data_IF_940190764248
#
_entry.id   IF_940190764248
#
_cell.length_a   1.000
_cell.length_b   1.000
_cell.length_c   1.000
_cell.angle_alpha   90.00
_cell.angle_beta   90.00
_cell.angle_gamma   90.00
#
_symmetry.space_group_name_H-M   'P 1'
#
loop_
_entity.id
_entity.type
_entity.pdbx_description
1 polymer ?
#
# COMPACT_ATOMS: atom_id res chain seq x y z
N UNK A 1 -11.68 16.17 4.71
CA UNK A 1 -11.93 14.82 4.38
C UNK A 1 -13.13 14.07 5.44
N UNK A 2 -13.35 13.15 5.48
CA UNK A 2 -14.05 12.38 6.49
C UNK A 2 -13.24 11.58 7.41
N UNK A 3 -12.84 11.04 8.57
CA UNK A 3 -12.75 10.18 9.38
C UNK A 3 -13.30 9.19 9.39
N UNK A 4 -12.33 7.81 9.26
CA UNK A 4 -13.18 6.86 9.61
C UNK A 4 -12.52 5.59 10.78
N UNK A 5 -12.67 5.71 12.04
CA UNK A 5 -12.17 5.23 13.23
C UNK A 5 -12.46 3.92 13.49
N UNK A 6 -13.54 3.87 13.02
CA UNK A 6 -13.77 2.42 13.44
C UNK A 6 -13.54 1.25 12.07
N UNK A 7 -13.15 1.99 11.05
CA UNK A 7 -12.37 1.22 9.77
C UNK A 7 -10.78 0.62 10.18
N UNK A 8 -10.68 1.64 11.08
CA UNK A 8 -9.01 1.45 11.15
C UNK A 8 -8.86 0.55 12.30
N UNK A 9 -9.72 0.48 12.91
CA UNK A 9 -9.97 -0.42 14.47
C UNK A 9 -10.11 -1.75 13.73
N UNK A 10 -11.00 -1.83 13.01
CA UNK A 10 -11.31 -3.12 12.17
C UNK A 10 -10.26 -3.63 11.14
N UNK A 11 -9.41 -2.81 10.49
CA UNK A 11 -8.19 -3.52 9.41
C UNK A 11 -7.24 -3.65 10.64
N UNK A 12 -6.88 -2.86 12.31
CA UNK A 12 -6.06 -3.24 12.93
C UNK A 12 -6.27 -4.73 13.82
N UNK A 13 -7.36 -5.41 13.82
CA UNK A 13 -7.87 -6.29 14.24
C UNK A 13 -7.57 -7.92 13.49
N UNK A 14 -7.54 -7.60 12.33
CA UNK A 14 -7.23 -8.45 10.85
C UNK A 14 -5.68 -8.67 11.10
N UNK A 15 -5.33 -9.86 11.12
CA UNK A 15 -3.99 -10.42 11.55
C UNK A 15 -3.14 -10.77 10.22
N UNK A 16 -4.20 -10.76 9.01
CA UNK A 16 -3.88 -10.70 7.42
C UNK A 16 -3.77 -9.33 7.08
N UNK A 17 -4.02 -8.66 7.77
CA UNK A 17 -3.96 -6.92 7.17
C UNK A 17 -2.75 -6.19 8.05
N UNK A 18 -1.67 -5.37 7.10
CA UNK A 18 -0.44 -4.89 8.13
C UNK A 18 -1.16 -3.19 7.69
N UNK A 19 -0.61 -2.33 8.64
CA UNK A 19 -1.78 -0.77 8.39
C UNK A 19 -0.54 -0.21 8.07
N UNK A 20 0.57 0.67 7.15
CA UNK A 20 1.21 2.18 6.98
C UNK A 20 0.20 2.69 6.66
N UNK A 21 1.65 4.17 6.25
CA UNK A 21 1.51 5.53 5.92
C UNK A 21 1.02 5.97 4.81
N UNK A 22 0.73 6.98 4.57
CA UNK A 22 0.34 7.13 2.72
C UNK A 22 0.29 8.86 3.05
N UNK A 23 0.93 9.46 4.10
CA UNK A 23 0.59 11.20 4.08
C UNK A 23 -1.21 11.47 4.51
N UNK A 24 -0.83 12.65 5.18
CA UNK A 24 -2.07 13.22 5.91
C UNK A 24 -3.41 13.89 5.03
N UNK A 25 -2.60 14.36 4.02
CA UNK A 25 -3.45 15.08 3.16
C UNK A 25 -3.47 15.02 1.70
N UNK A 26 -2.62 13.82 1.27
CA UNK A 26 -2.63 13.04 0.10
C UNK A 26 -1.70 14.08 -0.61
N UNK A 27 -0.69 15.02 0.06
CA UNK A 27 0.02 16.09 -0.97
C UNK A 27 1.58 15.62 -2.26
N UNK A 28 1.43 16.64 -3.41
CA UNK A 28 2.77 16.00 -4.31
C UNK A 28 4.24 16.10 -3.88
N UNK A 29 4.81 15.26 -2.91
CA UNK A 29 5.75 15.59 -1.86
C UNK A 29 6.50 16.27 -2.46
N UNK A 30 7.07 15.63 -3.73
CA UNK A 30 8.18 16.41 -4.38
C UNK A 30 7.92 17.94 -4.58
N UNK A 31 7.04 18.67 -4.50
CA UNK A 31 6.74 20.06 -4.43
C UNK A 31 7.21 20.49 -3.03
N UNK A 32 6.94 20.16 -1.90
CA UNK A 32 7.15 20.24 -0.60
C UNK A 32 8.90 20.40 -0.82
N UNK A 33 8.93 21.34 0.78
CA UNK A 33 10.46 21.15 1.68
C UNK A 33 10.40 20.19 2.41
N UNK A 34 11.29 20.49 3.17
CA UNK A 34 11.81 18.99 3.97
C UNK A 34 11.18 19.39 5.28
N UNK A 35 10.51 20.20 5.71
CA UNK A 35 9.35 19.91 7.33
C UNK A 35 8.46 20.01 6.65
N UNK A 36 7.86 20.30 5.45
CA UNK A 36 6.42 20.05 5.15
C UNK A 36 6.09 18.70 4.85
N UNK A 37 7.14 18.14 3.87
CA UNK A 37 7.89 16.77 3.67
C UNK A 37 7.51 15.81 5.42
N UNK A 38 8.11 16.29 6.16
CA UNK A 38 8.03 15.41 7.35
C UNK A 38 6.64 15.99 7.95
N UNK A 39 6.51 16.74 8.08
CA UNK A 39 4.40 16.71 8.79
C UNK A 39 3.81 16.22 8.34
N UNK A 40 4.01 16.19 6.74
CA UNK A 40 2.84 15.28 5.91
C UNK A 40 3.19 13.74 6.37
N UNK A 41 4.19 13.19 6.39
CA UNK A 41 5.04 11.81 6.62
C UNK A 41 4.25 11.41 8.34
N UNK A 42 4.87 12.42 8.89
CA UNK A 42 4.42 12.21 10.89
C UNK A 42 3.32 11.92 11.69
N UNK A 43 2.56 13.24 10.46
CA UNK A 43 1.37 13.32 11.09
C UNK A 43 0.37 12.01 11.66
N UNK A 44 -0.17 11.02 10.07
CA UNK A 44 -0.26 10.02 10.42
C UNK A 44 0.00 8.75 10.93
N UNK A 45 1.55 9.19 11.43
CA UNK A 45 2.81 7.74 12.23
C UNK A 45 1.97 8.29 13.54
N UNK A 46 2.10 9.15 14.16
CA UNK A 46 1.91 10.30 15.70
C UNK A 46 0.32 9.40 15.44
N UNK A 47 -0.80 10.00 14.93
CA UNK A 47 -2.36 9.47 15.09
C UNK A 47 -2.35 8.29 15.25
N UNK A 48 -1.29 7.35 14.61
CA UNK A 48 -1.91 5.72 14.35
C UNK A 48 -1.63 5.12 15.77
N UNK A 49 -0.24 5.47 16.47
CA UNK A 49 0.29 5.59 17.84
C UNK A 49 -0.50 6.18 18.83
N UNK A 50 -0.86 7.39 18.77
CA UNK A 50 -1.76 7.65 19.67
C UNK A 50 -3.15 7.64 19.90
N UNK A 51 -3.41 7.16 19.47
CA UNK A 51 -5.15 6.84 19.19
C UNK A 51 -5.34 5.51 19.18
N UNK A 52 -4.43 4.62 18.57
CA UNK A 52 -4.54 2.53 18.49
C UNK A 52 -3.54 2.39 19.07
N UNK A 53 -2.74 2.60 19.68
CA UNK A 53 -1.19 2.05 19.82
C UNK A 53 -0.66 1.19 18.46
N UNK A 54 -0.78 1.68 17.81
CA UNK A 54 -0.14 1.21 16.38
C UNK A 54 1.23 1.76 16.34
N UNK A 55 1.95 1.22 16.00
CA UNK A 55 3.53 1.73 15.39
C UNK A 55 3.57 1.24 14.25
N UNK A 56 3.16 2.39 13.27
CA UNK A 56 3.47 2.36 11.81
C UNK A 56 4.86 2.35 11.63
N UNK A 57 5.33 1.57 10.95
CA UNK A 57 6.79 1.45 10.42
C UNK A 57 6.82 2.06 8.61
N UNK A 58 6.09 0.96 7.59
CA UNK A 58 6.09 1.37 6.24
C UNK A 58 5.05 3.26 6.04
N UNK A 59 5.86 3.16 5.04
CA UNK A 59 5.29 4.36 4.55
C UNK A 59 5.59 4.35 2.83
N UNK A 60 4.12 4.70 2.02
CA UNK A 60 4.16 4.93 0.75
C UNK A 60 3.75 6.60 0.40
N UNK A 61 4.67 7.21 -0.29
CA UNK A 61 4.43 8.33 -0.56
C UNK A 61 3.15 8.68 -2.03
N UNK A 62 2.58 9.18 -1.09
CA UNK A 62 1.08 9.68 -2.50
C UNK A 62 1.27 9.52 -4.19
N UNK A 63 0.58 9.40 -4.72
CA UNK A 63 0.94 9.45 -6.52
C UNK A 63 2.24 8.33 -7.02
N UNK A 64 2.80 7.51 -5.79
CA UNK A 64 3.98 7.26 -5.69
C UNK A 64 5.31 8.16 -5.97
N UNK A 65 5.36 9.64 -6.10
CA UNK A 65 5.69 10.62 -6.25
C UNK A 65 6.77 11.04 -5.64
N UNK A 66 8.63 11.42 -5.84
CA UNK A 66 9.24 10.88 -4.75
C UNK A 66 10.65 11.83 -5.47
N UNK A 67 11.34 12.40 -4.91
CA UNK A 67 12.45 12.72 -4.71
C UNK A 67 13.65 12.31 -3.70
N UNK A 68 15.24 13.01 -3.77
CA UNK A 68 16.08 12.22 -3.07
C UNK A 68 15.56 12.34 -1.76
N UNK A 69 15.26 14.11 -1.30
CA UNK A 69 14.85 14.68 -0.46
C UNK A 69 13.42 13.74 0.03
N UNK A 70 12.32 13.51 -0.46
CA UNK A 70 11.38 12.75 0.43
C UNK A 70 12.13 10.95 0.92
N UNK A 71 12.73 10.62 0.00
CA UNK A 71 13.48 9.11 0.47
C UNK A 71 14.41 9.61 1.95
N UNK A 72 15.47 10.86 1.81
CA UNK A 72 16.12 11.14 2.80
C UNK A 72 14.83 11.18 4.19
N UNK A 73 14.00 12.73 4.09
CA UNK A 73 13.17 12.34 5.10
C UNK A 73 12.25 11.52 5.48
N UNK A 74 12.11 10.11 5.08
CA UNK A 74 11.18 8.83 5.48
C UNK A 74 12.41 7.99 6.09
N UNK A 75 13.60 8.30 5.50
CA UNK A 75 14.90 7.24 5.94
C UNK A 75 15.30 8.23 7.56
N UNK A 76 14.86 9.19 7.73
CA UNK A 76 15.44 9.90 9.07
C UNK A 76 14.26 9.87 9.82
N UNK A 77 13.46 9.50 9.67
CA UNK A 77 11.99 8.89 10.47
C UNK A 77 11.84 7.59 10.52
N UNK A 78 13.05 6.92 10.58
CA UNK A 78 13.26 5.44 10.14
C UNK A 78 12.03 4.50 9.66
N UNK A 79 11.19 5.04 8.53
CA UNK A 79 10.59 4.29 8.26
C UNK A 79 10.61 3.55 7.04
N UNK A 80 10.06 2.44 6.58
CA UNK A 80 10.27 1.88 5.61
C UNK A 80 9.69 2.25 4.06
N UNK A 81 9.92 2.85 3.24
CA UNK A 81 9.41 3.67 1.81
C UNK A 81 9.23 2.04 0.64
N UNK A 82 8.41 2.24 0.25
CA UNK A 82 6.84 0.97 0.15
C UNK A 82 6.37 1.32 -1.38
N UNK A 83 7.14 1.31 -2.62
CA UNK A 83 6.82 1.38 -3.74
C UNK A 83 6.08 0.07 -4.22
N UNK A 84 5.34 -0.10 -5.43
CA UNK A 84 4.64 -1.25 -6.33
C UNK A 84 5.50 -1.49 -7.32
N UNK A 85 5.70 -2.56 -8.05
CA UNK A 85 6.18 -3.19 -9.23
C UNK A 85 4.92 -3.52 -10.03
N UNK A 86 3.73 -3.66 -9.62
CA UNK A 86 2.51 -4.06 -10.28
C UNK A 86 1.29 -2.72 -10.71
N UNK A 87 0.84 -2.25 -10.81
CA UNK A 87 -0.24 -1.11 -11.34
C UNK A 87 -1.39 -1.96 -11.99
N UNK A 88 -2.28 -1.80 -11.08
CA UNK A 88 -3.65 -2.58 -11.21
C UNK A 88 -4.23 -1.81 -12.46
N UNK A 89 -4.26 -0.86 -11.97
CA UNK A 89 -5.26 -0.11 -13.15
C UNK A 89 -6.62 0.27 -12.68
N UNK A 90 -7.11 -0.44 -11.11
CA UNK A 90 -8.04 0.01 -10.47
C UNK A 90 -8.65 1.40 -10.80
N UNK A 91 -8.21 2.50 -10.72
CA UNK A 91 -8.91 3.65 -10.49
C UNK A 91 -9.68 3.91 -11.53
N UNK A 92 -9.32 3.54 -12.61
CA UNK A 92 -9.69 3.78 -14.22
C UNK A 92 -11.23 3.06 -14.34
N UNK A 93 -12.39 4.22 -14.58
CA UNK A 93 -13.68 3.34 -14.66
C UNK A 93 -14.35 2.58 -15.62
N UNK A 94 -13.42 2.47 -16.79
CA UNK A 94 -13.54 2.57 -18.04
C UNK A 94 -12.58 0.64 -18.15
N UNK A 95 -12.38 0.41 -16.90
CA UNK A 95 -11.90 -0.79 -17.57
C UNK A 95 -12.47 -1.60 -16.37
N UNK A 96 -13.16 -3.24 -17.36
CA UNK A 96 -13.43 -3.88 -16.47
C UNK A 96 -13.08 -5.04 -15.51
N UNK A 97 -13.48 -5.74 -14.65
CA UNK A 97 -12.87 -6.43 -13.46
C UNK A 97 -11.76 -7.19 -14.50
N UNK A 98 -12.30 -8.10 -15.82
CA UNK A 98 -11.56 -9.42 -16.35
C UNK A 98 -10.27 -8.16 -16.57
N UNK A 99 -10.14 -6.98 -17.52
CA UNK A 99 -9.57 -6.33 -17.92
C UNK A 99 -7.96 -6.52 -16.84
N UNK A 100 -9.06 -6.26 -15.43
CA UNK A 100 -7.37 -5.76 -14.81
C UNK A 100 -7.06 -6.85 -13.85
N UNK A 101 -7.89 -7.76 -13.92
CA UNK A 101 -7.59 -9.32 -13.38
C UNK A 101 -6.25 -9.94 -14.88
N UNK A 102 -6.77 -9.45 -16.11
CA UNK A 102 -5.47 -10.11 -16.83
C UNK A 102 -4.46 -9.44 -17.12
N UNK A 103 -4.68 -8.12 -16.91
CA UNK A 103 -3.30 -7.04 -16.76
C UNK A 103 -2.47 -7.67 -15.56
N UNK A 104 -2.98 -8.13 -14.07
CA UNK A 104 -2.24 -8.72 -12.97
C UNK A 104 -1.98 -9.70 -12.90
N UNK A 105 -2.60 -10.69 -13.37
CA UNK A 105 -2.45 -12.10 -13.78
C UNK A 105 -0.87 -12.24 -14.25
N UNK A 106 -0.64 -11.47 -15.48
CA UNK A 106 0.07 -11.86 -16.38
C UNK A 106 1.40 -10.93 -15.94
N UNK A 107 1.95 -10.16 -14.92
CA UNK A 107 2.91 -9.40 -14.16
C UNK A 107 3.10 -10.27 -13.10
N UNK A 108 1.75 -11.13 -12.11
CA UNK A 108 2.60 -11.19 -11.20
C UNK A 108 3.17 -12.98 -11.10
N UNK A 109 4.33 -12.41 -9.94
CA UNK A 109 5.37 -13.68 -9.61
C UNK A 109 5.80 -13.51 -8.24
N UNK A 110 6.67 -14.61 -7.92
CA UNK A 110 7.19 -14.25 -6.63
C UNK A 110 7.89 -12.69 -5.99
N UNK A 111 8.02 -12.07 -5.14
CA UNK A 111 8.00 -10.91 -5.07
C UNK A 111 7.46 -9.45 -5.55
N UNK A 112 6.31 -9.87 -6.24
CA UNK A 112 5.13 -9.16 -6.40
C UNK A 112 4.36 -8.00 -5.40
N UNK A 113 4.74 -6.98 -5.90
CA UNK A 113 3.80 -5.72 -4.75
C UNK A 113 2.78 -4.92 -5.68
N UNK A 114 1.86 -5.22 -5.72
CA UNK A 114 0.57 -4.45 -6.53
C UNK A 114 -0.34 -3.57 -5.61
N UNK A 115 -0.68 -2.51 -6.39
CA UNK A 115 -1.20 -1.70 -5.87
C UNK A 115 -2.30 -1.48 -6.25
N UNK A 116 -3.36 -1.38 -5.51
CA UNK A 116 -5.21 -1.84 -5.52
C UNK A 116 -5.48 -0.11 -4.95
N UNK A 117 -6.70 0.19 -4.97
CA UNK A 117 -7.25 1.40 -3.83
C UNK A 117 -8.60 1.13 -3.50
N UNK A 118 -8.51 1.45 -2.06
CA UNK A 118 -10.20 1.44 -1.25
C UNK A 118 -10.38 2.64 -0.80
N UNK A 119 -10.68 3.85 -2.02
CA UNK A 119 -10.92 5.28 -1.97
C UNK A 119 -11.82 5.59 -2.28
N UNK A 120 -12.98 4.89 -2.68
CA UNK A 120 -14.34 4.79 -3.72
C UNK A 120 -14.09 4.65 -5.19
N UNK A 121 -12.94 4.81 -5.82
CA UNK A 121 -12.58 4.76 -7.18
C UNK A 121 -12.49 3.85 -7.61
N UNK A 122 -12.01 2.60 -7.30
CA UNK A 122 -12.00 1.13 -7.24
C UNK A 122 -12.86 0.45 -7.62
N UNK A 123 -14.53 0.32 -8.41
CA UNK A 123 -15.50 -0.42 -8.59
C UNK A 123 -15.15 -1.69 -8.82
N UNK A 124 -14.37 -2.27 -9.34
CA UNK A 124 -13.94 -3.71 -9.67
C UNK A 124 -13.15 -4.27 -8.65
N UNK A 125 -12.30 -3.28 -7.68
CA UNK A 125 -11.62 -4.12 -7.13
C UNK A 125 -11.83 -5.54 -6.14
N UNK A 126 -12.87 -5.09 -5.35
CA UNK A 126 -13.28 -6.40 -4.93
C UNK A 126 -13.34 -7.40 -5.46
N UNK A 127 -13.99 -7.62 -6.78
CA UNK A 127 -14.28 -8.21 -7.76
C UNK A 127 -12.79 -8.81 -8.52
N UNK A 128 -12.05 -7.88 -8.24
CA UNK A 128 -10.45 -8.58 -9.14
C UNK A 128 -9.85 -9.46 -7.97
N UNK A 129 -9.71 -9.28 -6.34
CA UNK A 129 -9.07 -9.17 -5.40
C UNK A 129 -9.13 -11.20 -4.91
N UNK A 130 -11.12 -10.90 -5.53
CA UNK A 130 -11.91 -11.99 -4.94
C UNK A 130 -11.11 -13.88 -6.09
N UNK A 131 -11.24 -13.19 -7.31
CA UNK A 131 -11.12 -13.93 -7.78
C UNK A 131 -9.03 -14.22 -7.97
N UNK A 132 -8.31 -12.66 -8.05
CA UNK A 132 -7.00 -12.81 -8.44
C UNK A 132 -6.98 -14.37 -6.80
N UNK A 133 -7.47 -13.98 -5.47
CA UNK A 133 -6.71 -14.81 -4.35
C UNK A 133 -6.93 -16.28 -4.84
N UNK A 134 -8.36 -16.21 -5.32
CA UNK A 134 -8.76 -17.77 -5.38
C UNK A 134 -8.27 -18.67 -6.87
N UNK A 135 -7.82 -17.93 -7.43
CA UNK A 135 -7.53 -18.50 -8.43
C UNK A 135 -6.34 -17.97 -9.03
N UNK A 136 -6.05 -16.63 -9.11
CA UNK A 136 -4.89 -16.49 -9.69
C UNK A 136 -3.51 -16.80 -8.87
N UNK A 137 -3.56 -16.57 -8.03
CA UNK A 137 -2.20 -16.70 -7.13
C UNK A 137 -2.32 -18.36 -6.83
N UNK A 138 -3.17 -19.20 -6.46
CA UNK A 138 -3.26 -20.60 -6.31
C UNK A 138 -2.50 -21.04 -7.46
N UNK A 139 -2.64 -20.89 -8.67
CA UNK A 139 -2.80 -21.25 -10.13
C UNK A 139 -1.12 -21.28 -10.21
N UNK A 140 -0.39 -19.95 -9.91
CA UNK A 140 1.14 -19.98 -9.70
C UNK A 140 1.47 -19.97 -8.35
N UNK A 141 0.92 -21.02 -8.01
CA UNK A 141 1.78 -21.55 -6.69
C UNK A 141 1.98 -20.25 -5.25
N UNK A 142 1.86 -19.17 -5.66
CA UNK A 142 1.62 -17.61 -4.74
C UNK A 142 0.80 -17.31 -3.98
N UNK A 143 1.09 -17.05 -2.57
CA UNK A 143 0.12 -16.95 -1.21
C UNK A 143 0.45 -15.22 -1.44
N UNK A 144 -0.87 -14.45 -0.79
CA UNK A 144 -0.55 -13.45 0.06
C UNK A 144 0.24 -13.01 1.25
N UNK A 145 0.72 -11.65 1.16
CA UNK A 145 1.89 -12.08 2.16
C UNK A 145 1.77 -10.49 2.91
N UNK A 146 1.75 -10.02 4.15
CA UNK A 146 1.67 -8.17 4.61
C UNK A 146 3.66 -7.90 3.27
N UNK A 147 3.25 -6.91 3.88
CA UNK A 147 4.79 -6.12 3.30
C UNK A 147 5.99 -6.36 3.92
N UNK A 148 5.85 -5.95 5.40
CA UNK A 148 7.03 -7.12 6.12
C UNK A 148 7.54 -7.86 6.31
N UNK A 149 6.32 -9.33 6.40
CA UNK A 149 6.74 -10.19 5.55
C UNK A 149 7.76 -10.59 4.26
N UNK A 150 6.82 -10.11 3.85
CA UNK A 150 7.58 -9.97 2.54
C UNK A 150 8.87 -9.45 1.74
N UNK A 151 9.41 -8.51 2.93
CA UNK A 151 10.87 -7.80 3.13
C UNK A 151 11.82 -8.95 3.95
N UNK A 152 10.95 -9.59 5.05
CA UNK A 152 11.64 -10.37 5.72
C UNK A 152 11.54 -12.36 4.89
N UNK A 153 11.26 -12.09 3.65
CA UNK A 153 11.02 -13.36 3.17
C UNK A 153 12.71 -13.67 2.80
N UNK A 154 13.19 -14.74 3.64
CA UNK A 154 14.42 -15.06 2.78
C UNK A 154 14.16 -16.39 2.09
N UNK A 155 13.53 -15.81 1.01
CA UNK A 155 13.18 -16.89 -0.14
C UNK A 155 14.44 -17.48 -0.65
N UNK A 156 15.10 -18.57 0.08
CA UNK A 156 16.06 -19.43 -0.83
C UNK A 156 15.08 -20.45 -1.37
N UNK A 157 15.25 -19.76 -3.06
CA UNK A 157 14.66 -20.77 -4.01
C UNK A 157 16.17 -21.62 -4.31
N UNK A 158 15.72 -22.55 -4.51
CA UNK A 158 17.34 -23.62 -4.95
C UNK A 158 17.79 -22.97 -6.65
#
# INVERSE_FOLDING_TARGET
MAKHGAQVEQLLGLDFFEVGTHGEVHAHLPMHDADEQRAEILGPVTALQERYGHEATLFRPPYGEYNDLTVAVVKLLGLQFIQWNIESGDPDPTLSAEQILARVAKRTKPGSIIVFHANGKGKQTRQVIEQLTREILPSKKLRPMTVSELLDCKSTTP
#
